data_IF_097408816354
#
_entry.id   IF_097408816354
#
_cell.length_a   1.000
_cell.length_b   1.000
_cell.length_c   1.000
_cell.angle_alpha   90.00
_cell.angle_beta   90.00
_cell.angle_gamma   90.00
#
_symmetry.space_group_name_H-M   'P 1'
#
loop_
_entity.id
_entity.type
_entity.pdbx_description
1 polymer ?
#
# COMPACT_ATOMS: atom_id res chain seq x y z
N UNK A 1 -16.69 -18.73 -26.66
CA UNK A 1 -15.29 -17.81 -26.56
C UNK A 1 -14.53 -17.78 -25.27
N UNK A 2 -13.48 -17.67 -24.71
CA UNK A 2 -13.01 -17.08 -23.79
C UNK A 2 -12.70 -15.68 -23.74
N UNK A 3 -13.51 -14.61 -23.40
CA UNK A 3 -12.84 -13.32 -23.38
C UNK A 3 -11.13 -13.22 -23.32
N UNK A 4 -10.21 -13.08 -24.19
CA UNK A 4 -8.67 -12.86 -23.91
C UNK A 4 -8.53 -11.09 -23.83
N UNK A 5 -8.93 -10.83 -22.13
CA UNK A 5 -8.09 -9.75 -21.47
C UNK A 5 -6.56 -10.66 -21.61
N UNK A 6 -5.89 -10.10 -22.38
CA UNK A 6 -4.45 -10.00 -22.84
C UNK A 6 -4.02 -9.30 -21.37
N UNK A 7 -3.10 -9.70 -21.13
CA UNK A 7 -1.78 -9.15 -20.07
C UNK A 7 -1.92 -7.52 -20.68
N UNK A 8 -2.74 -6.50 -19.79
CA UNK A 8 -2.22 -5.42 -20.50
C UNK A 8 -0.38 -4.47 -20.61
N UNK A 9 -0.73 -4.59 -21.76
CA UNK A 9 1.00 -3.74 -22.29
C UNK A 9 1.15 -2.64 -21.42
N UNK A 10 1.93 -2.73 -20.27
CA UNK A 10 2.69 -1.49 -19.42
C UNK A 10 3.92 -1.79 -19.37
N UNK A 11 4.51 -1.64 -20.34
CA UNK A 11 6.28 -1.81 -20.55
C UNK A 11 6.66 -0.47 -20.16
N UNK A 12 6.85 0.54 -19.02
CA UNK A 12 7.12 1.59 -18.31
C UNK A 12 7.48 1.12 -17.08
N UNK A 13 6.38 0.26 -15.73
CA UNK A 13 5.79 0.44 -14.84
C UNK A 13 6.41 -0.52 -13.73
N UNK A 14 7.60 -1.48 -14.46
CA UNK A 14 7.76 -2.69 -13.96
C UNK A 14 8.62 -2.16 -12.63
N UNK A 15 9.26 -1.54 -12.74
CA UNK A 15 10.17 -1.13 -11.97
C UNK A 15 9.11 -0.40 -10.16
N UNK A 16 8.55 0.22 -10.14
CA UNK A 16 7.56 0.91 -8.96
C UNK A 16 6.82 -0.10 -8.50
N UNK A 17 5.57 -0.92 -9.63
CA UNK A 17 4.90 -1.61 -9.45
C UNK A 17 5.49 -2.64 -8.20
N UNK A 18 7.08 -3.33 -8.81
CA UNK A 18 7.70 -4.36 -7.77
C UNK A 18 7.68 -3.65 -6.67
N UNK A 19 8.15 -2.23 -6.45
CA UNK A 19 8.98 -1.68 -5.10
C UNK A 19 7.12 -1.65 -3.97
N UNK A 20 5.89 -1.08 -4.44
CA UNK A 20 4.65 -1.22 -4.43
C UNK A 20 4.33 -2.93 -3.86
N UNK A 21 5.03 -3.58 -4.67
CA UNK A 21 4.02 -5.18 -4.15
C UNK A 21 5.11 -5.63 -2.97
N UNK A 22 6.49 -5.21 -2.76
CA UNK A 22 7.02 -5.36 -1.86
C UNK A 22 6.40 -4.55 -0.20
N UNK A 23 6.23 -3.27 -0.89
CA UNK A 23 5.72 -2.82 0.49
C UNK A 23 4.29 -3.53 1.25
N UNK A 24 3.38 -3.86 -0.04
CA UNK A 24 2.33 -4.26 -0.04
C UNK A 24 2.49 -5.62 0.93
N UNK A 25 3.22 -6.27 0.79
CA UNK A 25 3.75 -7.70 1.30
C UNK A 25 4.20 -7.56 2.76
N UNK A 26 5.30 -6.34 3.00
CA UNK A 26 5.63 -6.36 3.90
C UNK A 26 3.97 -5.75 4.92
N UNK A 27 3.59 -4.86 4.73
CA UNK A 27 2.32 -4.90 5.36
C UNK A 27 1.49 -5.49 5.15
N UNK A 28 0.68 -6.64 4.29
CA UNK A 28 0.12 -7.82 4.44
C UNK A 28 0.91 -9.11 5.40
N UNK A 29 1.83 -9.29 5.41
CA UNK A 29 2.20 -10.08 6.50
C UNK A 29 2.09 -9.80 7.88
N UNK A 30 2.32 -8.30 8.42
CA UNK A 30 2.06 -7.66 9.58
C UNK A 30 0.30 -7.69 9.47
N UNK A 31 -0.57 -7.54 8.88
CA UNK A 31 -1.94 -7.58 9.03
C UNK A 31 -2.53 -8.46 8.95
N UNK A 32 -2.07 -9.92 8.44
CA UNK A 32 -2.68 -10.92 9.22
C UNK A 32 -3.07 -11.25 10.58
N UNK A 33 -2.07 -10.40 11.45
CA UNK A 33 -1.62 -10.98 12.97
C UNK A 33 -2.41 -9.38 13.70
N UNK A 34 -2.09 -8.17 13.27
CA UNK A 34 -2.79 -6.91 13.62
C UNK A 34 -3.53 -6.45 12.90
N UNK A 35 -4.83 -5.05 13.54
CA UNK A 35 -5.87 -5.05 12.83
C UNK A 35 -4.76 -3.57 11.73
N UNK A 36 -5.39 -3.14 10.67
CA UNK A 36 -4.51 -2.40 9.21
C UNK A 36 -4.10 -0.92 10.68
N UNK A 37 -5.42 -0.47 11.31
CA UNK A 37 -5.19 0.54 12.44
C UNK A 37 -4.66 0.33 12.99
N UNK A 38 -4.29 -0.71 13.87
CA UNK A 38 -2.28 -0.83 14.65
C UNK A 38 -1.34 -0.40 13.62
N UNK A 39 -0.91 -0.83 12.05
CA UNK A 39 -0.23 -0.79 11.19
C UNK A 39 -0.21 0.64 11.00
N UNK A 40 -1.16 1.40 10.55
CA UNK A 40 -1.28 2.38 10.37
C UNK A 40 -0.79 3.64 11.22
N UNK A 41 -1.41 3.54 12.89
CA UNK A 41 -0.94 3.92 13.44
C UNK A 41 1.09 3.83 13.49
N UNK A 42 1.25 2.74 13.65
CA UNK A 42 2.64 2.40 13.43
C UNK A 42 3.69 3.41 12.37
N UNK A 43 3.30 3.63 11.21
CA UNK A 43 3.56 4.22 10.02
C UNK A 43 3.24 5.70 10.40
N UNK A 44 2.08 6.38 10.75
CA UNK A 44 1.35 7.27 11.11
C UNK A 44 2.47 8.33 12.69
N UNK A 45 3.26 8.99 12.40
CA UNK A 45 4.15 9.23 13.44
C UNK A 45 3.62 10.58 14.42
N UNK A 46 2.83 11.34 13.24
CA UNK A 46 2.30 12.15 13.56
C UNK A 46 0.72 12.14 14.21
N UNK A 47 0.33 10.91 13.99
CA UNK A 47 -0.90 10.59 14.44
C UNK A 47 -1.93 11.67 14.08
N UNK A 48 -1.80 12.50 12.73
CA UNK A 48 -2.53 13.10 12.14
C UNK A 48 -4.01 12.25 11.45
N UNK A 49 -3.50 11.01 10.75
CA UNK A 49 -4.83 10.18 9.98
C UNK A 49 -4.69 10.28 8.80
N UNK A 50 -3.57 10.81 8.29
CA UNK A 50 -2.45 10.25 7.04
C UNK A 50 -1.17 10.22 7.06
N UNK A 51 -0.75 9.56 6.12
CA UNK A 51 0.88 9.15 6.27
C UNK A 51 1.11 9.94 5.34
N UNK A 52 1.77 10.88 5.17
CA UNK A 52 2.32 11.75 4.27
C UNK A 52 3.95 11.09 4.18
N UNK A 53 4.26 11.17 2.69
CA UNK A 53 5.29 10.70 1.61
C UNK A 53 6.81 10.40 3.20
N UNK A 54 7.01 11.65 3.46
CA UNK A 54 7.97 11.61 4.58
C UNK A 54 7.93 10.55 5.58
N UNK A 55 6.61 10.21 6.22
CA UNK A 55 6.09 9.14 6.99
C UNK A 55 6.46 7.55 5.91
N UNK A 56 6.05 8.09 5.14
CA UNK A 56 5.84 6.72 4.32
C UNK A 56 7.55 6.18 4.04
N UNK A 57 8.43 7.34 3.55
CA UNK A 57 9.91 6.65 3.63
C UNK A 57 10.35 6.16 4.57
N UNK A 58 10.37 6.74 5.96
CA UNK A 58 10.81 6.55 7.29
C UNK A 58 10.19 4.89 7.59
N UNK A 59 8.89 4.97 7.80
CA UNK A 59 8.09 3.31 7.84
C UNK A 59 8.81 2.31 6.84
N UNK A 60 8.98 2.70 5.39
CA UNK A 60 9.69 1.59 4.14
C UNK A 60 10.76 1.69 4.90
N UNK A 61 12.27 2.09 5.53
CA UNK A 61 13.33 2.30 6.17
C UNK A 61 13.38 1.80 7.07
N UNK A 62 12.34 1.72 8.20
CA UNK A 62 12.08 0.53 9.58
C UNK A 62 11.85 -0.43 9.21
N UNK A 63 11.37 -0.54 7.67
CA UNK A 63 11.03 -1.92 7.52
C UNK A 63 12.54 -2.62 6.87
N UNK A 64 13.23 -2.25 6.60
CA UNK A 64 14.94 -2.29 5.44
C UNK A 64 14.54 -3.41 4.05
N UNK A 65 13.59 -2.60 3.49
CA UNK A 65 13.28 -3.19 2.35
C UNK A 65 14.15 -2.89 1.44
N UNK A 66 14.96 -1.55 1.87
CA UNK A 66 16.47 -1.28 0.70
C UNK A 66 16.25 -0.43 -0.48
N UNK A 67 15.14 0.39 -0.32
CA UNK A 67 14.40 0.91 -1.57
C UNK A 67 15.12 2.49 -1.60
N UNK A 68 15.37 2.77 -2.94
CA UNK A 68 15.41 4.13 -3.00
C UNK A 68 14.70 5.29 -2.66
N UNK A 69 14.74 6.60 -2.15
CA UNK A 69 13.85 7.46 -2.54
C UNK A 69 13.57 7.77 -3.55
N UNK A 70 13.97 7.31 -4.65
CA UNK A 70 13.02 7.33 -6.29
C UNK A 70 11.81 6.73 -6.02
N UNK A 71 12.23 5.03 -6.33
CA UNK A 71 11.39 4.05 -5.72
C UNK A 71 9.90 3.93 -4.54
N UNK A 72 10.51 4.93 -3.45
CA UNK A 72 9.97 5.83 -2.59
C UNK A 72 8.68 6.17 -3.02
N UNK A 73 9.15 7.50 -3.39
CA UNK A 73 8.41 8.20 -4.12
C UNK A 73 7.69 7.63 -5.10
N UNK A 74 7.90 7.23 -6.03
CA UNK A 74 6.95 6.60 -6.87
C UNK A 74 6.15 5.67 -6.47
N UNK A 75 6.53 4.76 -5.68
CA UNK A 75 5.53 3.59 -4.89
C UNK A 75 4.43 4.28 -4.36
N UNK A 76 5.09 5.98 -3.72
CA UNK A 76 4.05 6.69 -2.75
C UNK A 76 2.40 6.96 -3.92
N UNK A 77 3.30 7.66 -4.74
CA UNK A 77 2.33 8.21 -5.96
C UNK A 77 1.73 7.07 -6.50
N UNK A 78 2.00 5.90 -6.60
CA UNK A 78 0.65 4.19 -6.49
C UNK A 78 -0.22 4.49 -5.76
N UNK A 79 0.18 4.76 -4.32
CA UNK A 79 -0.66 4.50 -2.95
C UNK A 79 -1.66 5.91 -3.52
N UNK A 80 -1.04 6.81 -3.14
CA UNK A 80 -2.07 7.89 -3.41
C UNK A 80 -2.99 7.74 -4.62
N UNK A 81 -4.23 7.59 -4.27
CA UNK A 81 -4.89 7.38 -5.56
C UNK A 81 -5.33 8.73 -5.31
N UNK A 82 -6.11 9.79 -4.21
CA UNK A 82 -6.18 11.06 -4.14
C UNK A 82 -5.17 11.88 -4.71
N UNK A 83 -4.33 11.63 -5.01
CA UNK A 83 -3.35 12.47 -5.33
C UNK A 83 -3.08 14.34 -4.49
N UNK A 84 -3.69 13.90 -2.98
CA UNK A 84 -2.99 14.96 -2.26
C UNK A 84 -1.82 14.88 -1.59
N UNK A 85 -1.18 14.16 -1.76
CA UNK A 85 0.19 13.74 -1.00
C UNK A 85 0.71 13.56 -0.40
N UNK A 86 -0.83 12.78 0.52
CA UNK A 86 -1.03 12.03 2.14
C UNK A 86 -1.32 10.61 1.85
N UNK A 87 -1.19 9.56 2.24
CA UNK A 87 -2.07 8.01 2.25
C UNK A 87 -3.38 8.06 3.49
N UNK A 88 -4.61 8.31 2.94
CA UNK A 88 -5.83 8.57 4.37
C UNK A 88 -5.88 7.07 4.94
N UNK A 89 -6.24 7.03 5.48
CA UNK A 89 -7.02 5.85 6.25
C UNK A 89 -7.23 4.85 5.36
N UNK A 90 -8.56 5.31 4.66
CA UNK A 90 -9.38 4.85 3.39
C UNK A 90 -8.54 4.16 2.49
N UNK A 91 -7.44 4.80 2.01
CA UNK A 91 -7.00 4.43 0.95
C UNK A 91 -6.09 3.50 1.21
N UNK A 92 -5.34 3.52 2.51
CA UNK A 92 -4.37 2.43 2.89
C UNK A 92 -5.07 0.99 3.14
N UNK A 93 -6.72 1.32 3.44
CA UNK A 93 -6.87 0.18 3.59
C UNK A 93 -7.52 -0.20 2.62
N UNK A 94 -7.68 0.27 1.61
CA UNK A 94 -8.15 0.17 -0.16
C UNK A 94 -6.99 -0.99 -0.64
N UNK A 95 -5.76 -0.55 -0.31
CA UNK A 95 -4.75 -0.40 -1.16
C UNK A 95 -4.13 -2.04 -0.27
N UNK A 96 -4.23 -2.28 0.75
CA UNK A 96 -3.95 -3.32 1.32
C UNK A 96 -4.73 -4.59 2.01
N UNK A 97 -6.06 -4.01 1.85
CA UNK A 97 -7.55 -5.27 1.77
C UNK A 97 -6.94 -5.76 0.40
N UNK A 98 -6.57 -7.09 -0.32
CA UNK A 98 -7.16 -7.75 -1.41
C UNK A 98 -8.95 -7.51 -1.44
N UNK A 99 -8.88 -6.88 -2.73
CA UNK A 99 -10.07 -7.06 -3.36
C UNK A 99 -11.43 -8.15 -3.36
N UNK A 100 -10.83 -9.27 -2.52
CA UNK A 100 -11.33 -10.62 -2.40
C UNK A 100 -12.37 -10.54 -1.15
N UNK A 101 -12.04 -9.67 -0.16
CA UNK A 101 -12.73 -9.18 1.30
C UNK A 101 -14.29 -8.93 0.50
N UNK A 102 -15.19 -9.73 -0.13
CA UNK A 102 -16.25 -9.26 0.40
C UNK A 102 -16.56 -9.40 1.94
N UNK A 103 -16.87 -8.59 2.66
CA UNK A 103 -17.61 -8.38 3.74
C UNK A 103 -18.84 -9.38 4.02
N UNK A 104 -18.58 -10.48 4.45
CA UNK A 104 -19.01 -11.78 4.75
C UNK A 104 -19.13 -11.01 6.40
N UNK A 105 -20.11 -10.36 6.67
CA UNK A 105 -20.53 -10.67 7.96
C UNK A 105 -21.01 -12.09 8.12
N UNK A 106 -20.53 -12.72 8.75
CA UNK A 106 -20.97 -13.86 9.63
C UNK A 106 -21.74 -13.08 10.87
N UNK A 107 -22.83 -12.76 10.26
CA UNK A 107 -23.99 -12.28 11.28
C UNK A 107 -24.98 -14.04 11.44
N UNK A 108 -24.22 -14.19 12.69
CA UNK A 108 -25.30 -14.97 13.41
C UNK A 108 -26.76 -15.26 13.25
#
# INVERSE_FOLDING_TARGET
>A
VPSIEGPCNRGVKASVDAAVDKIRKAFSDVGQSQPLKQIFEKMDANADGGITQQEFIKGIQALELGLGYNELSEAFFQLDVSGDGEIEYDEFLAAFKPSNLSYDYDLE
#
